data_IF_518734410289
#
_entry.id   IF_518734410289
#
_cell.length_a   1.000
_cell.length_b   1.000
_cell.length_c   1.000
_cell.angle_alpha   90.00
_cell.angle_beta   90.00
_cell.angle_gamma   90.00
#
_symmetry.space_group_name_H-M   'P 1'
#
loop_
_entity.id
_entity.type
_entity.pdbx_description
1 polymer ?
#
# COMPACT_ATOMS: atom_id res chain seq x y z
N UNK A 1 -37.47 -18.65 9.86
CA UNK A 1 -36.92 -19.65 9.64
C UNK A 1 -35.81 -19.46 10.78
N UNK A 2 -35.81 -20.94 11.63
CA UNK A 2 -35.32 -21.07 12.39
C UNK A 2 -32.98 -20.93 11.98
N UNK A 3 -33.04 -20.25 12.48
CA UNK A 3 -30.89 -20.19 12.24
C UNK A 3 -30.76 -21.29 12.71
N UNK A 4 -29.99 -22.27 12.09
CA UNK A 4 -29.08 -23.11 12.14
C UNK A 4 -27.51 -23.02 12.27
N UNK A 5 -27.55 -22.69 13.75
CA UNK A 5 -25.88 -22.49 14.07
C UNK A 5 -25.48 -24.08 13.83
N UNK A 6 -23.65 -23.60 13.40
CA UNK A 6 -23.26 -24.84 13.25
C UNK A 6 -22.90 -25.97 14.72
N UNK A 7 -23.65 -27.24 14.40
CA UNK A 7 -23.18 -27.87 15.59
C UNK A 7 -22.21 -27.84 15.71
N UNK A 8 -21.30 -27.79 16.76
CA UNK A 8 -19.77 -28.18 17.08
C UNK A 8 -19.72 -30.20 16.81
N UNK A 9 -19.81 -30.14 16.15
CA UNK A 9 -19.18 -31.98 16.18
C UNK A 9 -18.04 -32.03 17.04
N UNK A 10 -17.78 -32.59 18.44
CA UNK A 10 -16.78 -32.57 18.90
C UNK A 10 -16.39 -33.88 17.84
N UNK A 11 -15.01 -33.44 17.50
CA UNK A 11 -14.31 -33.86 17.00
C UNK A 11 -13.92 -35.68 17.72
N UNK A 12 -13.78 -36.47 17.20
CA UNK A 12 -13.99 -37.66 18.44
C UNK A 12 -12.80 -38.30 18.87
N UNK A 13 -11.64 -37.63 18.72
CA UNK A 13 -10.25 -37.83 19.22
C UNK A 13 -9.32 -36.71 19.60
N UNK A 14 -8.88 -36.49 20.77
CA UNK A 14 -7.81 -35.61 21.28
C UNK A 14 -6.85 -35.86 20.89
N UNK A 15 -5.84 -35.65 20.71
CA UNK A 15 -4.23 -36.47 20.45
C UNK A 15 -3.46 -37.06 21.65
N UNK A 16 -2.95 -38.40 22.00
CA UNK A 16 -2.04 -38.33 22.62
C UNK A 16 -0.58 -38.11 22.43
N UNK A 17 0.05 -37.19 23.43
CA UNK A 17 1.05 -37.52 23.46
C UNK A 17 2.23 -38.36 23.99
N UNK A 18 2.86 -38.73 22.92
CA UNK A 18 3.65 -39.77 22.79
C UNK A 18 5.42 -39.76 22.66
N UNK A 19 5.78 -38.18 23.83
CA UNK A 19 7.03 -37.77 23.69
C UNK A 19 7.68 -38.87 24.77
N UNK A 20 8.81 -38.91 24.72
CA UNK A 20 9.98 -39.92 25.93
C UNK A 20 9.47 -39.06 27.09
N UNK A 21 8.93 -37.89 27.24
CA UNK A 21 8.87 -37.48 28.76
C UNK A 21 7.25 -37.28 29.28
N UNK A 22 6.39 -37.55 28.15
CA UNK A 22 5.25 -37.25 28.36
C UNK A 22 4.54 -36.14 29.08
N UNK A 23 5.07 -35.11 28.69
CA UNK A 23 5.03 -33.81 29.31
C UNK A 23 4.23 -33.06 28.98
N UNK A 24 3.77 -33.10 27.76
CA UNK A 24 2.53 -32.29 27.16
C UNK A 24 3.28 -31.18 26.63
N UNK A 25 5.28 -31.35 25.87
CA UNK A 25 5.76 -30.11 25.58
C UNK A 25 6.50 -29.06 26.63
N UNK A 26 7.12 -28.13 25.94
CA UNK A 26 8.01 -26.93 26.91
C UNK A 26 7.16 -25.57 27.37
N UNK A 27 5.93 -25.55 26.77
CA UNK A 27 5.01 -24.26 27.22
C UNK A 27 3.65 -24.19 26.67
N UNK A 28 2.96 -23.38 27.51
CA UNK A 28 1.73 -23.29 27.48
C UNK A 28 0.86 -22.51 26.10
N UNK A 29 2.24 -21.87 25.28
CA UNK A 29 1.75 -21.25 23.76
C UNK A 29 1.54 -22.33 22.86
N UNK A 30 0.01 -22.14 22.28
CA UNK A 30 0.11 -23.06 20.84
C UNK A 30 -0.11 -22.06 19.98
N UNK A 31 0.02 -22.34 18.54
CA UNK A 31 0.05 -22.14 17.72
C UNK A 31 -0.88 -21.60 16.96
N UNK A 32 -1.46 -20.47 16.65
CA UNK A 32 -2.82 -19.59 16.25
C UNK A 32 -2.46 -19.99 14.65
N UNK A 33 -4.35 -19.35 14.47
CA UNK A 33 -4.19 -19.52 13.05
C UNK A 33 -3.26 -18.51 11.79
N UNK A 34 -3.07 -18.73 11.26
CA UNK A 34 -1.62 -18.01 9.60
C UNK A 34 -0.75 -18.13 10.75
N UNK A 35 -0.29 -18.46 11.75
CA UNK A 35 1.28 -19.05 12.26
C UNK A 35 1.88 -19.68 11.09
N UNK A 36 3.05 -19.56 11.17
CA UNK A 36 3.85 -20.40 10.26
C UNK A 36 4.35 -21.91 11.57
N UNK A 37 4.20 -22.44 11.34
CA UNK A 37 4.52 -24.01 12.09
C UNK A 37 5.49 -24.66 11.00
N UNK A 38 6.49 -25.31 11.89
CA UNK A 38 7.75 -26.22 11.57
C UNK A 38 7.47 -27.83 12.83
N UNK A 39 7.56 -28.49 11.74
CA UNK A 39 7.28 -29.76 12.26
C UNK A 39 8.75 -31.38 11.77
N UNK A 40 8.49 -32.05 11.92
CA UNK A 40 8.80 -33.35 11.69
C UNK A 40 7.14 -34.11 11.82
N UNK A 41 7.79 -35.13 10.41
CA UNK A 41 6.40 -36.08 10.69
C UNK A 41 6.64 -37.23 10.24
N UNK A 42 6.28 -38.72 10.52
CA UNK A 42 5.85 -39.97 10.24
C UNK A 42 4.39 -40.40 9.42
N UNK A 43 4.01 -40.76 8.52
CA UNK A 43 3.15 -41.17 8.32
C UNK A 43 3.23 -42.52 7.50
N UNK A 44 2.22 -43.25 8.13
CA UNK A 44 2.08 -44.93 7.99
C UNK A 44 0.51 -45.40 7.43
N UNK A 45 0.64 -46.15 7.13
CA UNK A 45 -0.76 -47.23 7.37
C UNK A 45 -1.25 -47.86 8.50
N UNK A 46 -2.42 -48.82 8.94
CA UNK A 46 -2.85 -48.75 10.11
C UNK A 46 -1.95 -50.34 10.08
N UNK A 47 -1.49 -50.86 9.64
CA UNK A 47 -0.99 -52.20 9.34
C UNK A 47 0.53 -51.65 9.88
N UNK A 48 1.28 -50.50 9.79
CA UNK A 48 2.49 -49.94 10.25
C UNK A 48 3.09 -49.66 9.44
N UNK A 49 2.86 -50.02 7.75
CA UNK A 49 3.55 -49.86 6.81
C UNK A 49 3.63 -47.81 7.11
N UNK A 50 4.86 -47.72 7.15
CA UNK A 50 5.84 -46.44 6.95
C UNK A 50 5.14 -45.68 5.90
N UNK A 51 4.79 -44.61 4.60
CA UNK A 51 5.08 -44.34 3.69
C UNK A 51 5.65 -43.06 3.14
N UNK A 52 5.87 -41.95 4.15
CA UNK A 52 6.36 -40.93 4.46
C UNK A 52 7.01 -40.64 5.85
N UNK A 53 8.32 -40.41 5.83
CA UNK A 53 9.26 -40.28 6.78
C UNK A 53 9.99 -38.69 6.49
N UNK A 54 9.93 -37.89 7.11
CA UNK A 54 10.53 -36.18 7.30
C UNK A 54 11.82 -36.66 7.65
N UNK A 55 11.98 -37.47 8.79
CA UNK A 55 13.50 -37.45 9.24
C UNK A 55 14.66 -38.12 8.52
N UNK A 56 13.83 -38.96 7.41
CA UNK A 56 15.33 -39.66 6.39
C UNK A 56 15.86 -38.64 5.78
N UNK A 57 14.65 -37.14 5.35
CA UNK A 57 15.67 -36.69 4.53
C UNK A 57 16.23 -35.03 5.20
N UNK A 58 16.36 -35.39 6.11
CA UNK A 58 16.77 -34.10 7.50
C UNK A 58 16.19 -32.83 7.18
N UNK A 59 14.43 -32.84 6.43
CA UNK A 59 13.78 -31.50 6.03
C UNK A 59 13.21 -31.55 6.82
N UNK A 60 12.56 -30.36 7.86
CA UNK A 60 11.81 -29.94 8.47
C UNK A 60 10.62 -29.14 7.14
N UNK A 61 9.54 -29.40 7.09
CA UNK A 61 8.32 -29.44 6.89
C UNK A 61 7.61 -28.00 7.54
N UNK A 62 7.66 -27.20 6.62
CA UNK A 62 6.87 -25.76 7.20
C UNK A 62 5.53 -25.30 6.48
N UNK A 63 4.57 -24.88 7.34
CA UNK A 63 3.45 -24.32 6.21
C UNK A 63 2.34 -23.35 7.23
N UNK A 64 1.31 -22.45 7.18
CA UNK A 64 0.88 -21.70 6.91
C UNK A 64 -0.26 -22.61 8.35
N UNK A 65 -0.89 -22.44 9.27
CA UNK A 65 -1.90 -23.17 10.39
C UNK A 65 -3.14 -22.55 9.78
N UNK A 66 -3.79 -23.92 9.55
CA UNK A 66 -5.24 -23.62 8.85
C UNK A 66 -5.87 -22.90 7.89
N UNK A 67 -4.52 -22.90 6.60
CA UNK A 67 -4.53 -22.43 5.78
C UNK A 67 -5.12 -23.29 4.35
N UNK A 68 -5.13 -24.37 5.07
CA UNK A 68 -5.21 -25.73 3.63
C UNK A 68 -3.83 -25.85 3.04
N UNK A 69 -2.83 -25.49 3.04
CA UNK A 69 -1.69 -25.85 2.96
C UNK A 69 -1.06 -27.13 3.32
N UNK A 70 -1.79 -27.59 4.35
CA UNK A 70 -1.65 -28.87 4.54
C UNK A 70 -2.80 -29.95 4.89
N UNK A 71 -2.95 -31.01 4.64
CA UNK A 71 -4.38 -31.86 5.26
C UNK A 71 -5.05 -31.62 6.15
N UNK A 72 -6.64 -31.70 6.21
CA UNK A 72 -7.28 -30.86 7.40
C UNK A 72 -6.77 -31.24 8.32
N UNK A 73 -6.59 -32.88 8.58
CA UNK A 73 -6.14 -33.61 9.86
C UNK A 73 -5.36 -32.47 10.87
N UNK A 74 -4.12 -31.88 9.88
CA UNK A 74 -2.82 -31.81 10.57
C UNK A 74 -3.50 -29.97 10.56
N UNK A 75 -4.44 -29.27 10.31
CA UNK A 75 -4.53 -27.63 10.74
C UNK A 75 -5.26 -27.93 11.30
N UNK A 76 -6.18 -29.04 12.06
CA UNK A 76 -6.93 -28.84 13.68
C UNK A 76 -5.84 -29.45 14.40
N UNK A 77 -5.11 -30.94 13.86
CA UNK A 77 -3.89 -31.27 15.07
C UNK A 77 -2.97 -30.43 15.39
N UNK A 78 -2.55 -30.23 14.57
CA UNK A 78 -1.16 -28.92 15.01
C UNK A 78 -1.83 -27.75 16.05
N UNK A 79 -3.01 -27.28 15.57
CA UNK A 79 -3.06 -26.29 16.13
C UNK A 79 -3.40 -26.30 17.81
N UNK A 80 -3.65 -28.05 18.43
CA UNK A 80 -3.85 -28.58 19.56
C UNK A 80 -2.32 -28.59 20.28
N UNK A 81 -1.36 -29.09 19.59
CA UNK A 81 0.12 -28.85 20.21
C UNK A 81 1.02 -28.01 20.53
N UNK A 82 1.68 -28.15 21.60
CA UNK A 82 2.81 -27.43 22.33
C UNK A 82 4.01 -27.57 21.69
N UNK A 83 4.87 -26.28 21.81
CA UNK A 83 6.29 -26.36 21.22
C UNK A 83 7.14 -27.54 21.82
N UNK A 84 7.88 -28.59 20.90
CA UNK A 84 8.54 -29.72 21.35
C UNK A 84 7.54 -30.71 21.57
N UNK A 85 6.37 -30.71 21.44
CA UNK A 85 4.90 -32.18 21.45
C UNK A 85 5.21 -32.90 20.28
N UNK A 86 5.43 -34.57 20.79
CA UNK A 86 5.08 -35.18 19.70
C UNK A 86 3.73 -35.96 20.20
N UNK A 87 2.93 -35.66 19.17
CA UNK A 87 1.57 -36.51 18.69
C UNK A 87 1.10 -37.22 18.03
N UNK A 88 0.51 -38.23 18.09
CA UNK A 88 -0.07 -39.12 16.77
C UNK A 88 -1.84 -39.10 16.65
N UNK A 89 -1.67 -38.68 15.61
CA UNK A 89 -3.37 -38.31 14.92
C UNK A 89 -3.69 -39.54 13.66
N UNK A 90 -4.69 -39.98 14.40
CA UNK A 90 -5.51 -40.76 13.20
C UNK A 90 -6.56 -39.76 12.49
N UNK A 91 -6.17 -40.13 10.88
CA UNK A 91 -7.09 -39.61 10.15
C UNK A 91 -8.15 -40.62 8.99
N UNK A 92 -9.19 -40.32 8.83
CA UNK A 92 -9.90 -40.77 8.11
C UNK A 92 -9.79 -39.92 6.60
N UNK A 93 -10.24 -40.38 5.27
CA UNK A 93 -9.96 -40.22 4.44
C UNK A 93 -10.40 -38.64 4.28
N UNK A 94 -11.38 -38.33 5.03
CA UNK A 94 -12.38 -37.12 4.33
C UNK A 94 -10.75 -35.76 4.90
N UNK A 95 -10.53 -36.07 6.43
CA UNK A 95 -9.76 -35.40 7.20
C UNK A 95 -7.89 -35.46 5.93
N UNK A 96 -7.78 -36.18 5.42
CA UNK A 96 -6.52 -36.50 4.55
C UNK A 96 -6.80 -36.34 3.36
N UNK A 97 -6.33 -37.22 2.58
CA UNK A 97 -6.35 -37.19 0.94
C UNK A 97 -8.01 -37.68 -0.16
N UNK A 98 -8.71 -38.05 0.71
CA UNK A 98 -10.11 -37.81 -0.06
C UNK A 98 -9.68 -40.18 -0.53
N UNK A 99 -10.68 -39.43 -0.88
CA UNK A 99 -11.44 -40.79 -1.96
C UNK A 99 -10.77 -41.07 -3.26
N UNK A 100 -9.74 -39.57 -3.91
CA UNK A 100 -9.63 -39.81 -4.94
C UNK A 100 -8.11 -39.89 -4.69
N UNK A 101 -7.77 -39.85 -3.51
CA UNK A 101 -6.39 -39.81 -2.70
C UNK A 101 -5.18 -39.05 -3.66
N UNK A 102 -3.84 -39.29 -3.41
CA UNK A 102 -3.18 -38.34 -4.08
C UNK A 102 -2.52 -39.39 -5.05
N UNK A 103 -1.48 -38.74 -6.44
CA UNK A 103 -0.50 -39.58 -7.30
C UNK A 103 -0.05 -40.50 -6.58
N UNK A 104 0.67 -40.55 -5.51
CA UNK A 104 1.67 -41.21 -4.36
C UNK A 104 1.69 -42.09 -3.68
N UNK A 105 0.16 -41.90 -3.08
CA UNK A 105 -0.34 -42.72 -1.69
C UNK A 105 -2.03 -43.46 -2.14
N UNK A 106 -2.16 -44.68 -1.52
CA UNK A 106 -3.48 -45.10 -2.01
C UNK A 106 -4.39 -44.48 -1.84
N UNK A 107 -5.21 -44.78 -2.72
CA UNK A 107 -6.79 -44.19 -2.78
C UNK A 107 -7.55 -44.12 -1.79
N UNK A 108 -8.42 -43.56 -0.49
CA UNK A 108 -9.44 -43.91 0.23
C UNK A 108 -8.89 -44.60 1.49
N UNK A 109 -7.65 -44.42 2.13
CA UNK A 109 -7.26 -45.34 3.27
C UNK A 109 -7.16 -44.25 4.63
N UNK A 110 -7.68 -45.10 5.37
CA UNK A 110 -7.20 -43.88 6.93
C UNK A 110 -5.87 -44.47 7.19
N UNK A 111 -5.01 -43.01 7.18
CA UNK A 111 -3.48 -42.87 7.81
C UNK A 111 -3.28 -42.15 9.47
N UNK A 112 -2.00 -43.00 10.01
CA UNK A 112 -1.70 -42.63 11.20
C UNK A 112 -0.37 -41.40 10.64
N UNK A 113 -0.35 -40.32 11.15
CA UNK A 113 0.83 -39.40 11.50
C UNK A 113 1.23 -39.62 12.79
N UNK A 114 2.43 -39.71 13.13
CA UNK A 114 3.37 -38.89 13.77
C UNK A 114 3.67 -37.98 13.66
N UNK A 115 3.40 -36.38 14.50
CA UNK A 115 4.03 -35.11 14.28
C UNK A 115 4.62 -35.12 15.33
N UNK A 116 5.88 -34.08 15.45
CA UNK A 116 6.68 -33.29 16.17
C UNK A 116 6.81 -31.93 15.66
N UNK A 117 5.75 -31.01 16.80
CA UNK A 117 5.91 -29.80 16.51
C UNK A 117 7.17 -28.86 17.18
N UNK A 118 7.91 -28.66 16.04
CA UNK A 118 9.54 -27.60 16.42
C UNK A 118 9.54 -26.73 17.14
N UNK A 119 8.92 -25.91 15.90
CA UNK A 119 8.68 -24.53 16.62
C UNK A 119 7.40 -23.90 15.57
N UNK A 120 6.78 -22.60 16.29
CA UNK A 120 5.59 -21.86 15.15
C UNK A 120 6.15 -20.18 15.69
N UNK A 121 6.01 -19.76 14.89
CA UNK A 121 6.34 -18.19 14.50
C UNK A 121 5.15 -17.48 13.87
N UNK A 122 4.71 -16.60 14.46
CA UNK A 122 3.71 -15.24 13.87
C UNK A 122 4.13 -14.70 12.45
N UNK A 123 2.99 -14.93 11.54
CA UNK A 123 3.22 -14.82 10.26
C UNK A 123 4.07 -13.51 10.26
N UNK A 124 5.32 -13.77 8.79
CA UNK A 124 5.96 -12.28 8.88
C UNK A 124 5.41 -11.69 7.20
N UNK A 125 5.11 -10.88 7.74
CA UNK A 125 4.32 -9.62 6.43
C UNK A 125 4.98 -9.02 6.06
N UNK A 126 6.70 -8.86 6.01
CA UNK A 126 7.58 -7.69 5.67
C UNK A 126 7.82 -8.42 4.27
N UNK A 127 7.71 -7.50 3.22
CA UNK A 127 8.29 -7.57 1.89
C UNK A 127 9.40 -8.61 1.43
N UNK A 128 10.40 -8.51 2.46
CA UNK A 128 11.49 -8.89 2.18
C UNK A 128 11.62 -10.40 3.18
N UNK A 129 11.00 -10.76 4.07
CA UNK A 129 10.44 -11.82 4.69
C UNK A 129 11.96 -12.19 6.31
N UNK A 130 12.31 -10.53 5.96
CA UNK A 130 13.03 -10.71 7.21
C UNK A 130 12.68 -10.17 8.72
N UNK A 131 11.28 -10.27 8.98
CA UNK A 131 10.59 -10.28 10.47
C UNK A 131 10.35 -8.90 10.91
N UNK A 132 10.27 -8.51 9.95
CA UNK A 132 10.20 -6.86 10.75
C UNK A 132 8.83 -6.55 10.92
N UNK A 133 7.57 -7.21 10.64
CA UNK A 133 6.21 -7.11 10.41
C UNK A 133 5.99 -8.18 10.73
N UNK A 134 6.06 -8.99 12.14
CA UNK A 134 4.94 -10.28 12.52
C UNK A 134 3.64 -10.26 13.41
N UNK A 135 2.76 -10.91 12.71
CA UNK A 135 1.56 -11.05 13.09
C UNK A 135 1.18 -12.30 13.48
N UNK A 136 0.45 -12.00 14.89
CA UNK A 136 -0.46 -12.98 15.16
C UNK A 136 -2.13 -12.86 15.55
N UNK A 137 -2.57 -13.92 14.59
CA UNK A 137 -4.20 -13.57 14.42
C UNK A 137 -5.07 -14.18 15.90
N UNK A 138 -5.44 -13.38 17.04
CA UNK A 138 -5.82 -13.97 18.06
C UNK A 138 -7.70 -13.93 17.77
N UNK A 139 -8.23 -13.24 17.49
CA UNK A 139 -9.95 -13.73 16.10
C UNK A 139 -9.65 -13.13 14.84
N UNK A 140 -9.80 -14.20 14.45
CA UNK A 140 -10.37 -14.48 12.87
C UNK A 140 -11.49 -13.32 12.85
N UNK A 141 -11.39 -13.15 11.42
CA UNK A 141 -11.98 -12.04 10.95
C UNK A 141 -12.87 -12.61 9.94
N UNK A 142 -13.79 -12.07 8.99
CA UNK A 142 -14.97 -12.39 8.26
C UNK A 142 -15.26 -11.80 6.94
N UNK A 143 -15.71 -12.62 6.07
CA UNK A 143 -15.18 -11.97 4.95
C UNK A 143 -14.27 -13.08 3.62
N UNK A 144 -13.94 -12.26 2.52
CA UNK A 144 -12.95 -12.89 1.64
C UNK A 144 -11.86 -11.75 1.30
N UNK A 145 -12.12 -10.15 0.95
CA UNK A 145 -11.85 -9.17 0.57
C UNK A 145 -10.56 -8.24 1.72
N UNK A 146 -9.77 -8.00 1.77
CA UNK A 146 -9.04 -7.22 2.77
C UNK A 146 -9.28 -5.96 2.07
N UNK A 147 -9.02 -4.85 2.64
CA UNK A 147 -8.79 -3.81 2.42
C UNK A 147 -7.89 -3.20 1.20
N UNK A 148 -8.25 -2.25 0.35
CA UNK A 148 -7.02 -1.90 -0.85
C UNK A 148 -6.72 -0.63 -0.84
N UNK A 149 -6.03 -0.18 -1.77
CA UNK A 149 -5.52 0.72 -1.63
C UNK A 149 -6.27 2.23 -2.01
N UNK A 150 -6.12 3.06 -1.70
CA UNK A 150 -6.87 4.17 -1.27
C UNK A 150 -8.37 3.75 -1.00
N UNK A 151 -8.68 2.71 -0.23
CA UNK A 151 -9.65 2.35 0.53
C UNK A 151 -9.76 2.94 1.91
N UNK A 152 -10.80 3.09 2.65
CA UNK A 152 -11.50 3.80 3.88
C UNK A 152 -11.36 2.42 5.06
N UNK A 153 -10.66 2.43 6.18
CA UNK A 153 -10.53 2.15 7.47
C UNK A 153 -10.83 2.10 8.34
N UNK A 154 -11.28 1.91 9.61
CA UNK A 154 -10.97 2.16 10.91
C UNK A 154 -10.88 1.24 11.70
N UNK A 155 -9.66 1.32 12.11
CA UNK A 155 -9.09 0.24 13.49
C UNK A 155 -9.48 1.06 15.09
N UNK A 156 -9.77 -0.10 15.51
CA UNK A 156 -9.15 0.00 16.94
C UNK A 156 -7.67 -0.20 17.37
N UNK A 157 -6.73 0.45 18.06
CA UNK A 157 -5.56 -0.20 17.93
C UNK A 157 -5.23 0.46 19.25
N UNK A 158 -4.06 -0.65 19.82
CA UNK A 158 -3.00 -0.13 20.80
C UNK A 158 -1.79 -0.39 20.96
N UNK A 159 -0.76 0.39 21.00
CA UNK A 159 0.57 0.38 20.65
C UNK A 159 1.72 0.30 22.09
N UNK A 160 2.28 -0.84 22.36
CA UNK A 160 2.73 -1.31 23.48
C UNK A 160 4.22 -0.91 23.34
N UNK A 161 5.18 -0.83 23.71
CA UNK A 161 7.02 -0.78 23.93
C UNK A 161 7.17 -0.48 25.68
N UNK A 162 7.76 -1.52 25.70
CA UNK A 162 8.52 -2.09 26.84
C UNK A 162 7.25 -2.01 27.87
N UNK A 163 6.13 -2.57 27.93
CA UNK A 163 4.75 -2.96 28.65
C UNK A 163 3.97 -1.60 28.87
N UNK A 164 4.10 -0.57 28.86
CA UNK A 164 3.83 0.56 28.58
C UNK A 164 2.88 0.75 27.51
N UNK A 165 1.96 1.31 27.38
CA UNK A 165 0.99 1.79 26.71
C UNK A 165 0.84 2.84 25.95
N UNK A 166 1.49 3.37 24.68
CA UNK A 166 1.66 5.38 24.36
C UNK A 166 0.86 5.45 22.96
N UNK A 167 -0.12 4.81 22.48
CA UNK A 167 -0.85 5.52 21.62
C UNK A 167 -2.89 4.20 21.82
N UNK A 168 -3.44 4.55 22.31
CA UNK A 168 -5.28 3.80 22.36
C UNK A 168 -5.78 4.64 21.54
N UNK A 169 -6.60 4.22 20.75
CA UNK A 169 -7.55 5.21 20.22
C UNK A 169 -8.20 4.11 18.89
N UNK A 170 -9.29 4.08 18.56
CA UNK A 170 -9.91 4.24 17.23
C UNK A 170 -9.58 5.41 16.55
N UNK A 171 -9.25 5.00 15.38
CA UNK A 171 -8.76 5.98 14.37
C UNK A 171 -8.99 5.21 12.98
N UNK A 172 -9.53 6.71 11.87
CA UNK A 172 -10.17 5.91 10.60
C UNK A 172 -8.74 7.17 9.61
N UNK A 173 -8.40 5.92 8.54
CA UNK A 173 -7.29 6.33 7.45
C UNK A 173 -7.80 5.99 6.32
N UNK A 174 -6.75 6.64 5.22
CA UNK A 174 -6.90 5.99 3.93
C UNK A 174 -5.90 5.27 3.58
N UNK A 175 -6.12 3.89 3.15
CA UNK A 175 -4.96 2.95 3.29
C UNK A 175 -4.04 3.44 1.79
N UNK A 176 -2.66 3.22 2.34
CA UNK A 176 -1.84 3.92 1.60
C UNK A 176 -1.55 5.60 2.05
N UNK A 177 -1.89 5.90 2.68
CA UNK A 177 -2.01 7.46 3.64
C UNK A 177 -2.25 7.02 5.29
N UNK A 178 -1.84 5.90 5.69
CA UNK A 178 -1.92 5.97 7.18
C UNK A 178 -1.15 6.69 7.73
N UNK A 179 -0.14 7.64 7.51
CA UNK A 179 1.29 8.15 8.21
C UNK A 179 0.79 9.48 8.27
N UNK A 180 -0.48 9.92 7.62
CA UNK A 180 -1.08 11.27 8.47
C UNK A 180 -1.83 11.33 9.38
N UNK A 181 -2.07 9.99 9.60
CA UNK A 181 -3.00 9.88 10.97
C UNK A 181 -1.76 9.37 12.23
N UNK A 182 -0.19 9.07 11.85
CA UNK A 182 0.67 9.07 12.91
C UNK A 182 0.77 7.19 12.88
N UNK A 183 0.25 6.76 11.81
CA UNK A 183 0.32 5.16 11.76
C UNK A 183 1.27 4.64 11.76
N UNK A 184 2.05 3.52 11.83
CA UNK A 184 3.19 2.86 10.82
C UNK A 184 2.72 2.22 9.93
N UNK A 185 3.86 2.15 9.36
CA UNK A 185 4.38 1.37 7.71
C UNK A 185 3.71 -0.50 7.97
N UNK A 186 3.85 -0.91 9.82
CA UNK A 186 3.86 -2.05 9.90
C UNK A 186 2.25 -2.13 9.96
N UNK A 187 1.98 -1.60 10.45
CA UNK A 187 0.53 -1.52 10.83
C UNK A 187 -0.61 -1.14 9.53
N UNK A 188 -0.56 -0.28 8.56
CA UNK A 188 -0.71 -0.32 7.55
C UNK A 188 -0.63 -1.58 6.13
N UNK A 189 0.57 -2.62 6.55
CA UNK A 189 0.63 -3.30 6.03
C UNK A 189 0.08 -4.19 6.34
N UNK A 190 -0.30 -4.73 7.20
CA UNK A 190 -1.25 -5.67 8.54
C UNK A 190 -2.46 -5.43 8.06
N UNK A 191 -2.82 -4.11 8.18
CA UNK A 191 -4.40 -3.68 8.02
C UNK A 191 -5.11 -4.27 6.51
N UNK A 192 -3.78 -3.94 5.32
CA UNK A 192 -4.23 -4.51 4.51
C UNK A 192 -4.02 -6.50 3.72
N UNK A 193 -3.98 -7.19 5.28
CA UNK A 193 -4.10 -8.70 5.06
C UNK A 193 -5.14 -9.11 6.31
N UNK A 194 -6.08 -8.02 6.85
CA UNK A 194 -6.78 -8.30 7.94
C UNK A 194 -8.43 -8.72 6.92
N UNK A 195 -9.27 -8.99 7.65
CA UNK A 195 -10.38 -9.34 7.78
C UNK A 195 -11.04 -8.54 8.35
N UNK A 196 -12.70 -8.40 8.09
CA UNK A 196 -13.60 -7.65 8.75
C UNK A 196 -13.58 -8.02 10.42
N UNK A 197 -13.74 -6.99 11.56
CA UNK A 197 -13.52 -7.76 12.65
C UNK A 197 -12.54 -8.79 13.44
N UNK A 198 -11.42 -9.23 12.42
CA UNK A 198 -10.02 -9.61 12.60
C UNK A 198 -9.04 -8.93 13.75
N UNK A 199 -9.09 -9.54 15.06
CA UNK A 199 -7.91 -8.79 15.99
C UNK A 199 -6.94 -9.55 15.70
N UNK A 200 -5.25 -8.93 16.19
CA UNK A 200 -4.39 -9.42 15.82
C UNK A 200 -3.39 -8.57 16.60
N UNK A 201 -2.61 -9.63 17.24
CA UNK A 201 -1.27 -8.86 17.50
C UNK A 201 -0.07 -8.76 16.74
N UNK A 202 0.59 -7.66 16.91
CA UNK A 202 1.86 -7.00 15.85
C UNK A 202 3.13 -6.84 16.75
N UNK A 203 4.35 -7.66 16.13
CA UNK A 203 5.47 -6.98 16.63
C UNK A 203 5.88 -6.42 15.23
N UNK A 204 6.72 -5.56 15.37
CA UNK A 204 6.91 -4.11 14.71
C UNK A 204 8.38 -3.91 15.12
N UNK A 205 9.50 -4.29 13.89
CA UNK A 205 10.75 -3.48 14.44
C UNK A 205 11.43 -2.31 13.53
N UNK A 206 12.43 -1.96 13.51
CA UNK A 206 12.64 -0.96 13.41
C UNK A 206 12.25 -0.27 11.73
N UNK A 207 12.80 -1.17 10.90
CA UNK A 207 11.57 -1.33 9.36
C UNK A 207 10.39 -0.35 8.91
N UNK A 208 9.61 -1.33 10.08
CA UNK A 208 7.86 -0.99 10.04
C UNK A 208 7.36 -0.02 10.84
N UNK A 209 8.58 0.95 11.87
CA UNK A 209 7.68 1.58 12.34
C UNK A 209 8.32 3.11 11.90
N UNK A 210 8.43 3.41 10.30
CA UNK A 210 8.47 4.69 9.93
C UNK A 210 6.92 4.55 10.05
N UNK A 211 6.76 6.50 9.91
CA UNK A 211 5.33 7.08 10.20
C UNK A 211 5.44 7.55 11.88
N UNK A 212 6.27 7.07 12.95
CA UNK A 212 6.34 7.05 14.47
C UNK A 212 7.12 7.87 14.60
N UNK A 213 8.47 8.68 13.77
CA UNK A 213 9.54 9.66 13.93
C UNK A 213 9.24 10.59 15.18
N UNK A 214 7.98 11.07 15.53
CA UNK A 214 8.01 12.03 16.79
C UNK A 214 7.64 11.22 17.85
N UNK A 215 7.55 9.84 18.36
CA UNK A 215 6.85 9.44 19.72
C UNK A 215 8.15 9.18 20.50
N UNK A 216 9.43 9.45 20.00
CA UNK A 216 10.22 9.30 20.74
C UNK A 216 10.96 7.83 21.21
N UNK A 217 10.39 6.78 20.42
CA UNK A 217 10.38 5.56 21.02
C UNK A 217 11.96 4.99 19.97
N UNK A 218 12.85 4.45 21.15
CA UNK A 218 14.01 4.02 20.10
C UNK A 218 13.74 3.56 18.82
N UNK A 219 14.31 3.93 17.95
CA UNK A 219 14.05 2.69 16.63
C UNK A 219 14.96 1.47 16.45
N UNK A 220 15.56 1.14 17.09
CA UNK A 220 16.66 -0.34 18.18
C UNK A 220 15.78 -1.51 18.18
N UNK A 221 14.66 -1.03 18.97
CA UNK A 221 13.74 -2.01 19.60
C UNK A 221 12.74 -2.30 18.98
N UNK A 222 11.83 -3.45 19.14
CA UNK A 222 10.54 -4.31 18.39
C UNK A 222 9.20 -3.11 19.56
N UNK A 223 8.25 -2.77 19.09
CA UNK A 223 7.17 -2.04 19.42
C UNK A 223 6.47 -3.06 19.26
N UNK A 224 5.23 -3.28 20.27
CA UNK A 224 3.74 -4.14 20.09
C UNK A 224 2.55 -3.60 19.30
N UNK A 225 1.83 -3.94 18.94
CA UNK A 225 0.57 -3.60 18.37
C UNK A 225 -0.30 -4.26 18.40
N UNK A 226 -1.61 -3.93 19.06
CA UNK A 226 -2.90 -4.64 19.41
C UNK A 226 -3.88 -4.01 18.47
N UNK A 227 -4.60 -4.82 17.13
CA UNK A 227 -5.38 -4.23 16.53
C UNK A 227 -6.43 -5.05 15.98
N UNK A 228 -7.25 -3.96 15.90
CA UNK A 228 -8.97 -4.58 15.00
C UNK A 228 -9.26 -4.10 14.17
N UNK A 229 -9.29 -4.79 13.02
CA UNK A 229 -10.13 -4.23 12.03
C UNK A 229 -11.86 -3.74 11.87
N UNK A 230 -12.31 -2.79 12.30
CA UNK A 230 -13.81 -2.23 12.87
C UNK A 230 -14.51 -2.30 11.62
N UNK A 231 -14.01 -1.90 10.45
CA UNK A 231 -14.38 -1.14 9.24
C UNK A 231 -13.90 -0.85 7.86
N UNK A 232 -14.26 -0.97 6.70
CA UNK A 232 -13.49 -0.71 5.74
C UNK A 232 -14.48 -0.76 4.44
N UNK A 233 -14.02 0.47 3.78
CA UNK A 233 -14.49 0.53 2.40
C UNK A 233 -13.86 0.54 1.07
N UNK A 234 -13.79 -0.58 0.08
CA UNK A 234 -12.37 -0.80 -0.89
C UNK A 234 -12.95 0.49 -1.95
N UNK A 235 -11.78 0.48 -2.99
CA UNK A 235 -12.48 1.33 -4.03
C UNK A 235 -12.41 0.29 -5.07
N UNK A 236 -13.31 0.48 -6.10
CA UNK A 236 -13.53 -0.84 -7.29
C UNK A 236 -13.10 -0.50 -8.35
N UNK A 237 -12.75 -1.65 -9.35
CA UNK A 237 -11.48 -2.16 -9.96
C UNK A 237 -11.98 -1.34 -11.51
N UNK A 238 -11.07 -0.55 -11.84
CA UNK A 238 -11.88 0.50 -13.24
C UNK A 238 -12.87 -0.32 -14.36
N UNK A 239 -12.75 -1.66 -14.17
CA UNK A 239 -13.37 -2.49 -15.52
C UNK A 239 -14.84 -3.01 -14.54
N UNK A 240 -15.07 -2.45 -13.36
CA UNK A 240 -16.33 -2.99 -13.21
C UNK A 240 -17.13 -1.99 -12.92
N UNK A 241 -16.68 -0.60 -12.67
CA UNK A 241 -17.49 0.74 -12.44
C UNK A 241 -17.86 0.78 -14.01
N UNK A 242 -19.25 1.46 -13.69
CA UNK A 242 -19.64 2.52 -14.67
C UNK A 242 -19.21 3.57 -14.86
N UNK A 243 -19.64 4.17 -15.94
CA UNK A 243 -19.15 5.70 -15.86
C UNK A 243 -19.98 6.80 -14.72
N UNK A 244 -20.92 6.47 -14.24
CA UNK A 244 -21.47 7.51 -12.86
C UNK A 244 -20.85 7.24 -11.93
N UNK A 245 -20.25 5.94 -11.18
CA UNK A 245 -19.71 5.54 -10.59
C UNK A 245 -18.07 5.99 -10.89
N UNK A 246 -17.40 6.14 -11.52
CA UNK A 246 -15.88 6.40 -12.25
C UNK A 246 -16.47 7.91 -11.54
N UNK A 247 -17.27 8.55 -12.09
CA UNK A 247 -17.35 10.00 -11.88
C UNK A 247 -17.58 10.23 -9.98
N UNK A 248 -18.44 9.37 -9.33
CA UNK A 248 -18.08 9.28 -7.98
C UNK A 248 -16.82 9.12 -7.57
N UNK A 249 -16.12 7.96 -7.93
CA UNK A 249 -14.95 7.16 -6.91
C UNK A 249 -13.98 8.33 -7.57
N UNK A 250 -13.57 9.01 -8.42
CA UNK A 250 -13.13 10.48 -9.10
C UNK A 250 -13.53 11.44 -8.09
N UNK A 251 -14.26 12.30 -7.61
CA UNK A 251 -14.58 13.09 -6.69
C UNK A 251 -14.31 12.59 -5.62
N UNK A 252 -14.32 11.98 -4.71
CA UNK A 252 -13.70 11.02 -3.96
C UNK A 252 -11.96 11.24 -3.48
N UNK A 253 -11.67 10.48 -4.63
CA UNK A 253 -10.25 10.46 -5.00
C UNK A 253 -9.66 11.86 -5.03
N UNK A 254 -10.09 12.79 -5.63
CA UNK A 254 -9.70 14.12 -5.91
C UNK A 254 -10.01 14.89 -4.31
N UNK A 255 -10.25 14.45 -3.37
CA UNK A 255 -10.46 15.30 -2.63
C UNK A 255 -10.00 14.48 -1.44
N UNK A 256 -9.16 13.63 -1.67
CA UNK A 256 -7.84 12.97 -0.71
C UNK A 256 -6.74 13.29 -1.29
N UNK A 257 -6.72 13.68 -2.76
CA UNK A 257 -5.32 14.41 -3.24
C UNK A 257 -5.44 15.65 -2.98
N UNK A 258 -6.21 16.64 -2.94
CA UNK A 258 -6.43 17.92 -2.28
C UNK A 258 -6.33 17.73 -1.07
N UNK A 259 -6.33 16.81 -0.07
CA UNK A 259 -5.61 16.86 1.42
C UNK A 259 -3.94 16.32 1.38
N UNK A 260 -3.29 15.99 0.35
CA UNK A 260 -2.09 15.79 0.01
C UNK A 260 -1.67 16.77 -0.20
N UNK A 261 -2.06 17.60 -1.53
CA UNK A 261 -1.79 18.89 -2.11
C UNK A 261 -1.65 20.27 -0.40
N UNK A 262 -2.50 20.09 0.47
CA UNK A 262 -2.76 20.84 1.45
C UNK A 262 -1.07 20.73 2.55
N UNK A 263 -0.96 19.16 2.63
CA UNK A 263 -0.03 18.81 3.39
C UNK A 263 1.46 18.82 2.31
N UNK A 264 1.33 19.05 1.30
CA UNK A 264 2.72 19.16 0.46
C UNK A 264 3.06 18.05 0.38
N UNK A 265 2.64 17.08 0.11
CA UNK A 265 2.80 15.70 -0.53
C UNK A 265 2.76 15.23 -1.85
N UNK A 266 3.19 16.26 -2.36
CA UNK A 266 2.69 16.60 -4.07
C UNK A 266 3.03 15.37 -5.35
N UNK A 267 3.93 14.10 -4.91
CA UNK A 267 4.28 13.34 -5.41
C UNK A 267 3.16 12.21 -5.13
N UNK A 268 3.11 12.04 -3.96
CA UNK A 268 1.87 11.46 -3.54
C UNK A 268 0.62 12.00 -4.54
N UNK A 269 -0.15 13.45 -4.09
CA UNK A 269 -0.94 13.98 -5.01
C UNK A 269 -0.91 13.57 -6.40
N UNK A 270 0.02 13.42 -7.18
CA UNK A 270 0.15 13.56 -8.76
C UNK A 270 -0.34 12.28 -8.87
N UNK A 271 0.37 11.28 -8.35
CA UNK A 271 -0.36 9.72 -8.92
C UNK A 271 -1.83 9.66 -8.41
N UNK A 272 -2.55 10.02 -7.52
CA UNK A 272 -3.56 10.10 -7.56
C UNK A 272 -4.49 11.14 -8.28
N UNK A 273 -4.36 12.07 -8.51
CA UNK A 273 -4.97 13.05 -9.83
C UNK A 273 -4.51 12.26 -11.21
N UNK A 274 -3.24 11.52 -11.54
CA UNK A 274 -2.85 10.59 -12.44
C UNK A 274 -4.23 9.49 -12.87
N UNK A 275 -4.13 8.26 -11.92
CA UNK A 275 -5.69 7.79 -11.72
C UNK A 275 -6.69 8.34 -11.90
N UNK A 276 -7.32 9.51 -11.52
CA UNK A 276 -8.22 9.92 -11.52
C UNK A 276 -8.27 10.63 -12.90
N UNK A 277 -7.84 10.77 -13.71
CA UNK A 277 -7.40 11.27 -14.99
C UNK A 277 -7.32 10.50 -15.86
N UNK A 278 -6.73 9.30 -15.52
CA UNK A 278 -7.15 7.54 -16.08
C UNK A 278 -8.39 7.24 -16.09
N UNK A 279 -9.17 7.22 -15.26
CA UNK A 279 -10.47 6.82 -14.64
C UNK A 279 -11.47 7.59 -15.76
N UNK A 280 -11.27 8.82 -15.69
CA UNK A 280 -12.17 9.42 -16.49
C UNK A 280 -12.45 9.59 -17.78
N UNK A 281 -10.92 9.10 -18.19
CA UNK A 281 -10.12 9.35 -19.80
C UNK A 281 -11.28 9.09 -20.69
N UNK A 282 -12.12 7.04 -20.63
CA UNK A 282 -13.19 7.05 -21.09
C UNK A 282 -14.70 7.06 -21.01
N UNK A 283 -15.01 8.28 -19.61
CA UNK A 283 -16.29 8.01 -19.17
C UNK A 283 -16.94 8.91 -20.21
N UNK A 284 -18.58 8.74 -20.51
CA UNK A 284 -19.27 9.64 -21.13
C UNK A 284 -20.74 9.66 -20.68
N UNK A 285 -20.99 10.71 -20.55
CA UNK A 285 -22.83 11.27 -20.58
C UNK A 285 -23.55 12.19 -21.24
N UNK A 286 -24.42 11.08 -21.33
CA UNK A 286 -25.94 11.76 -22.36
C UNK A 286 -26.06 13.29 -21.21
N UNK A 287 -26.29 13.07 -20.12
CA UNK A 287 -26.99 14.33 -19.62
C UNK A 287 -26.10 15.19 -19.27
N UNK A 288 -26.06 16.39 -19.36
CA UNK A 288 -25.64 17.80 -19.75
C UNK A 288 -25.01 18.31 -17.82
N UNK A 289 -26.00 17.69 -16.89
CA UNK A 289 -25.23 18.20 -15.68
C UNK A 289 -23.85 17.22 -15.42
N UNK A 290 -23.79 15.98 -15.83
CA UNK A 290 -22.96 14.95 -15.46
C UNK A 290 -21.99 15.22 -16.88
N UNK A 291 -22.41 15.44 -17.66
CA UNK A 291 -21.04 16.36 -18.58
C UNK A 291 -20.26 17.37 -17.93
N UNK A 292 -21.01 18.26 -17.69
CA UNK A 292 -20.53 19.82 -17.39
C UNK A 292 -19.55 18.93 -16.61
N UNK A 293 -20.01 18.13 -15.14
CA UNK A 293 -19.23 17.74 -14.00
C UNK A 293 -17.91 16.60 -13.90
N UNK A 294 -18.19 16.48 -15.48
CA UNK A 294 -16.80 15.12 -15.81
C UNK A 294 -16.19 16.53 -16.32
N UNK A 295 -16.24 16.94 -17.27
CA UNK A 295 -15.24 18.57 -17.58
C UNK A 295 -14.85 19.44 -16.59
N UNK A 296 -15.49 19.79 -15.65
CA UNK A 296 -15.07 20.35 -14.55
C UNK A 296 -13.61 19.51 -13.72
N UNK A 297 -14.07 18.11 -13.89
CA UNK A 297 -13.54 17.25 -12.79
C UNK A 297 -12.20 17.21 -13.58
N UNK A 298 -12.23 16.77 -14.83
CA UNK A 298 -10.63 16.48 -15.46
C UNK A 298 -10.04 17.90 -15.66
N UNK A 299 -10.51 18.83 -15.74
CA UNK A 299 -9.89 20.03 -16.07
C UNK A 299 -9.18 20.54 -14.56
N UNK A 300 -10.19 20.04 -13.40
CA UNK A 300 -9.63 20.18 -12.15
C UNK A 300 -7.69 19.28 -11.90
N UNK A 301 -8.47 17.71 -12.08
CA UNK A 301 -7.04 17.09 -12.15
C UNK A 301 -5.81 17.74 -13.03
N UNK A 302 -6.25 18.16 -14.20
CA UNK A 302 -5.13 18.41 -15.15
C UNK A 302 -4.20 19.69 -14.46
N UNK A 303 -5.34 20.86 -14.04
CA UNK A 303 -4.81 21.67 -13.14
C UNK A 303 -4.11 21.37 -11.98
N UNK A 304 -4.14 20.10 -11.27
CA UNK A 304 -4.10 20.29 -9.98
C UNK A 304 -2.31 19.54 -10.35
N UNK A 305 -2.46 18.53 -11.26
CA UNK A 305 -1.08 17.90 -11.90
C UNK A 305 -0.54 18.68 -12.21
N UNK A 306 -0.59 19.81 -12.88
CA UNK A 306 0.16 20.98 -13.10
C UNK A 306 1.00 21.74 -12.19
N UNK A 307 -0.28 21.71 -10.90
CA UNK A 307 0.57 22.27 -9.43
C UNK A 307 1.67 21.81 -9.23
N UNK A 308 1.37 19.99 -9.07
CA UNK A 308 2.30 19.32 -8.01
C UNK A 308 3.34 19.04 -8.83
N UNK A 309 3.29 19.12 -10.46
CA UNK A 309 4.98 19.05 -11.17
C UNK A 309 5.08 20.24 -10.97
N UNK A 310 4.40 21.45 -11.22
CA UNK A 310 5.54 22.63 -10.36
C UNK A 310 6.11 22.81 -9.30
N UNK A 311 5.15 21.92 -8.26
CA UNK A 311 6.28 21.98 -6.81
C UNK A 311 7.04 21.02 -7.07
N UNK A 312 7.14 20.40 -7.64
CA UNK A 312 8.55 19.06 -7.91
C UNK A 312 9.77 19.58 -8.80
N UNK A 313 9.43 20.94 -9.58
CA UNK A 313 10.07 21.42 -10.35
C UNK A 313 10.97 20.88 -11.63
N UNK A 314 9.32 19.81 -11.74
CA UNK A 314 8.93 19.08 -13.38
C UNK A 314 8.81 20.18 -14.68
N UNK A 315 9.13 20.98 -14.59
CA UNK A 315 8.54 22.11 -15.65
C UNK A 315 7.98 21.43 -16.93
N UNK A 316 8.54 20.61 -17.42
CA UNK A 316 8.05 20.23 -18.81
C UNK A 316 6.54 18.62 -18.62
N UNK A 317 6.49 18.63 -17.44
CA UNK A 317 5.25 18.03 -17.03
C UNK A 317 4.23 18.80 -17.02
N UNK A 318 4.56 20.08 -15.92
CA UNK A 318 3.36 21.00 -15.39
C UNK A 318 3.21 21.25 -16.90
N UNK A 319 4.43 21.82 -17.75
CA UNK A 319 3.61 22.41 -18.82
C UNK A 319 3.02 21.47 -19.85
N UNK A 320 2.76 20.36 -19.81
CA UNK A 320 2.08 19.28 -20.36
C UNK A 320 0.48 19.05 -19.92
N UNK A 321 0.33 19.27 -19.05
CA UNK A 321 -0.72 19.53 -18.24
C UNK A 321 -1.52 20.62 -17.59
N UNK A 322 -0.79 21.72 -18.14
CA UNK A 322 -0.99 23.44 -18.06
C UNK A 322 -2.07 23.18 -19.40
N UNK A 323 -1.18 22.64 -21.10
CA UNK A 323 -1.67 22.35 -22.10
C UNK A 323 -3.22 21.35 -22.32
N UNK A 324 -3.00 20.56 -21.73
CA UNK A 324 -4.32 20.00 -21.50
C UNK A 324 -5.68 20.95 -20.83
N UNK A 325 -5.15 21.15 -19.43
CA UNK A 325 -6.33 21.85 -19.06
C UNK A 325 -6.67 22.94 -19.96
N UNK A 326 -5.91 23.86 -20.41
CA UNK A 326 -6.39 24.78 -21.17
C UNK A 326 -6.96 24.37 -22.69
N UNK A 327 -6.99 23.11 -23.16
CA UNK A 327 -7.51 22.22 -24.30
C UNK A 327 -8.81 22.72 -24.02
N UNK A 328 -9.00 22.32 -22.59
CA UNK A 328 -10.52 21.76 -22.31
C UNK A 328 -11.06 23.43 -21.87
N UNK A 329 -10.33 24.10 -21.51
CA UNK A 329 -10.90 25.68 -20.86
C UNK A 329 -9.64 26.47 -20.92
N UNK A 330 -9.86 27.41 -21.34
CA UNK A 330 -8.84 28.30 -22.31
C UNK A 330 -8.94 29.48 -21.06
N UNK A 331 -9.69 29.22 -20.29
CA UNK A 331 -10.21 30.67 -19.84
C UNK A 331 -9.80 30.02 -18.27
N UNK A 332 -8.73 29.09 -17.90
CA UNK A 332 -8.30 28.68 -16.78
C UNK A 332 -7.38 29.23 -16.35
N UNK A 333 -7.57 30.22 -15.64
CA UNK A 333 -6.56 31.46 -15.06
C UNK A 333 -5.81 30.75 -14.25
N UNK A 334 -5.65 29.66 -13.46
CA UNK A 334 -4.13 29.30 -12.30
C UNK A 334 -3.91 28.68 -13.79
N UNK A 335 -4.01 27.89 -14.83
CA UNK A 335 -3.56 27.20 -15.96
C UNK A 335 -2.36 28.09 -16.22
N UNK A 336 -2.91 29.20 -17.05
CA UNK A 336 -2.30 30.56 -17.62
C UNK A 336 -1.31 31.05 -16.68
N UNK A 337 -1.52 30.94 -15.35
CA UNK A 337 -0.47 31.74 -14.65
C UNK A 337 1.47 30.61 -14.15
N UNK A 338 0.29 29.05 -14.03
CA UNK A 338 1.16 28.29 -13.53
C UNK A 338 2.54 28.01 -15.21
N UNK A 339 1.82 27.90 -16.23
CA UNK A 339 2.33 27.56 -17.52
C UNK A 339 3.45 29.17 -18.13
N UNK A 340 2.53 30.28 -17.67
CA UNK A 340 3.71 31.85 -17.27
C UNK A 340 4.76 31.56 -16.75
N UNK A 341 4.91 30.43 -15.35
CA UNK A 341 6.19 30.51 -14.74
C UNK A 341 6.98 29.14 -15.11
N UNK A 342 6.28 28.32 -15.79
CA UNK A 342 7.28 27.67 -16.79
C UNK A 342 7.92 28.27 -18.24
N UNK A 343 7.14 29.06 -18.24
CA UNK A 343 8.29 30.07 -19.51
C UNK A 343 9.24 30.72 -19.27
N UNK A 344 8.89 31.13 -18.20
CA UNK A 344 9.69 32.29 -17.33
C UNK A 344 11.03 31.74 -16.74
N UNK A 345 11.11 29.99 -16.40
CA UNK A 345 11.73 29.10 -15.82
C UNK A 345 12.53 28.57 -17.45
N UNK A 346 11.96 28.23 -18.57
CA UNK A 346 13.09 28.12 -19.93
C UNK A 346 13.30 29.68 -20.32
N UNK A 347 13.22 31.07 -19.29
CA UNK A 347 13.86 32.02 -20.20
C UNK A 347 13.24 32.43 -21.37
N UNK A 348 11.56 31.74 -21.43
CA UNK A 348 10.90 32.49 -22.53
C UNK A 348 9.81 33.62 -22.20
N UNK A 349 10.85 34.60 -22.15
CA UNK A 349 9.75 35.87 -21.25
C UNK A 349 8.96 36.01 -22.47
N UNK A 350 8.17 36.56 -23.91
CA UNK A 350 7.69 36.55 -24.47
C UNK A 350 6.18 35.79 -24.36
N UNK A 351 6.55 34.89 -23.79
CA UNK A 351 5.28 33.48 -23.59
C UNK A 351 4.81 33.62 -22.19
N UNK A 352 5.83 33.87 -21.33
CA UNK A 352 5.30 34.10 -20.08
C UNK A 352 4.38 34.98 -19.56
N UNK A 353 5.07 36.77 -20.17
CA UNK A 353 4.34 37.77 -20.31
C UNK A 353 2.71 37.62 -20.97
N UNK A 354 2.71 37.05 -22.18
CA UNK A 354 1.47 36.62 -22.65
C UNK A 354 0.06 36.08 -21.72
N UNK A 355 0.98 34.80 -21.26
CA UNK A 355 0.18 33.82 -20.37
C UNK A 355 -0.56 34.77 -18.89
N UNK A 356 0.31 35.40 -18.46
CA UNK A 356 0.21 36.48 -17.33
C UNK A 356 -0.68 37.36 -17.72
N UNK A 357 -0.73 37.99 -18.85
CA UNK A 357 -1.67 38.75 -19.14
C UNK A 357 -2.91 38.45 -19.31
N UNK A 358 -2.92 37.03 -20.11
CA UNK A 358 -4.34 37.09 -20.33
C UNK A 358 -5.18 36.11 -18.80
N UNK A 359 -4.03 35.77 -18.08
CA UNK A 359 -4.37 35.31 -16.93
C UNK A 359 -5.14 36.76 -16.11
N UNK A 360 -4.30 37.97 -16.01
CA UNK A 360 -4.58 39.35 -15.32
C UNK A 360 -6.14 39.65 -16.27
N UNK A 361 -6.58 39.35 -17.33
CA UNK A 361 -7.45 39.48 -17.70
C UNK A 361 -8.84 38.49 -17.71
N UNK A 362 -8.66 37.69 -17.13
CA UNK A 362 -9.33 37.16 -16.29
C UNK A 362 -9.55 37.59 -15.03
N UNK A 363 -8.34 37.99 -14.04
CA UNK A 363 -8.48 38.38 -12.97
C UNK A 363 -7.99 39.26 -12.65
N UNK A 364 -8.33 40.57 -12.83
CA UNK A 364 -7.44 41.79 -12.91
C UNK A 364 -6.95 42.04 -11.82
N UNK A 365 -7.45 41.20 -10.30
CA UNK A 365 -6.80 41.44 -8.72
C UNK A 365 -5.46 40.41 -8.69
N UNK A 366 -5.17 39.80 -9.64
CA UNK A 366 -3.80 38.69 -9.10
C UNK A 366 -2.55 39.82 -9.14
N UNK A 367 -2.15 40.26 -8.10
CA UNK A 367 -1.17 40.42 -7.79
C UNK A 367 -0.24 40.10 -8.29
N UNK A 368 0.37 38.87 -8.51
CA UNK A 368 1.62 38.10 -8.25
C UNK A 368 1.51 37.71 -9.94
N UNK A 369 0.48 38.34 -10.78
CA UNK A 369 0.75 38.07 -12.16
C UNK A 369 1.58 39.03 -12.60
N UNK A 370 0.86 40.23 -12.25
CA UNK A 370 1.97 41.88 -12.15
C UNK A 370 3.00 41.66 -12.21
N UNK A 371 3.34 41.43 -10.69
CA UNK A 371 4.72 40.94 -10.41
C UNK A 371 5.56 40.57 -11.54
N UNK A 372 4.80 39.51 -12.02
CA UNK A 372 6.06 38.26 -12.89
C UNK A 372 5.76 38.52 -14.17
N UNK A 373 4.98 39.93 -14.33
CA UNK A 373 5.12 40.42 -15.74
C UNK A 373 6.09 41.52 -15.64
N UNK A 374 6.41 41.97 -14.63
CA UNK A 374 7.05 43.06 -14.49
C UNK A 374 8.82 42.46 -14.48
N UNK A 375 9.00 41.45 -13.50
CA UNK A 375 10.20 40.64 -13.67
C UNK A 375 10.47 40.47 -15.14
N UNK A 376 9.72 39.55 -15.70
CA UNK A 376 9.90 38.83 -17.33
C UNK A 376 10.22 40.28 -17.95
N UNK A 377 10.06 41.44 -17.70
CA UNK A 377 10.43 42.87 -18.10
C UNK A 377 11.75 42.95 -18.25
N UNK A 378 11.75 42.94 -17.02
CA UNK A 378 13.27 43.50 -16.34
C UNK A 378 14.38 42.35 -17.29
N UNK A 379 14.22 41.04 -16.96
CA UNK A 379 15.08 39.62 -17.28
C UNK A 379 15.18 40.30 -18.67
N UNK A 380 14.33 40.45 -19.57
CA UNK A 380 14.64 40.82 -20.90
C UNK A 380 15.37 41.54 -21.65
N UNK A 381 14.99 42.89 -20.60
CA UNK A 381 16.05 44.36 -20.87
C UNK A 381 17.37 43.91 -20.53
N UNK A 382 17.99 43.08 -19.00
CA UNK A 382 19.05 42.47 -19.20
C UNK A 382 19.54 41.47 -19.93
N UNK A 383 18.50 40.55 -20.53
CA UNK A 383 19.52 39.67 -21.67
C UNK A 383 19.36 40.37 -22.81
N UNK A 384 19.09 41.40 -23.38
CA UNK A 384 19.21 41.77 -24.62
C UNK A 384 20.83 43.05 -24.36
N UNK A 385 20.85 44.06 -23.21
CA UNK A 385 21.95 44.59 -22.94
C UNK A 385 22.96 43.45 -22.86
N UNK A 386 23.00 41.93 -22.52
CA UNK A 386 24.00 41.09 -22.33
C UNK A 386 24.34 40.67 -23.72
N UNK A 387 23.66 40.63 -24.47
CA UNK A 387 23.85 40.37 -25.89
C UNK A 387 24.22 41.53 -26.65
N UNK A 388 24.25 42.71 -26.43
CA UNK A 388 24.82 43.73 -27.10
C UNK A 388 26.29 43.78 -27.26
N UNK A 389 26.36 43.79 -25.75
CA UNK A 389 28.13 43.83 -25.46
C UNK A 389 28.27 42.46 -25.74
N UNK A 390 28.38 41.22 -25.45
CA UNK A 390 28.75 40.41 -26.37
C UNK A 390 29.31 40.33 -27.87
N UNK A 391 28.35 41.14 -28.30
CA UNK A 391 28.18 40.98 -29.70
C UNK A 391 29.11 42.61 -30.01
N UNK A 392 29.24 43.67 -29.02
CA UNK A 392 30.41 44.69 -29.39
C UNK A 392 31.64 44.59 -28.79
N UNK A 393 31.83 43.33 -27.96
CA UNK A 393 33.56 42.72 -27.50
C UNK A 393 33.69 41.80 -29.04
N UNK A 394 33.11 41.04 -29.76
CA UNK A 394 33.39 40.14 -30.45
C UNK A 394 33.68 40.68 -31.90
N UNK A 395 33.00 42.39 -31.63
CA UNK A 395 33.10 42.96 -32.87
C UNK A 395 34.52 44.13 -32.96
N UNK A 396 35.13 43.89 -31.82
CA UNK A 396 36.57 44.13 -31.61
C UNK A 396 37.34 43.36 -32.76
N UNK A 397 38.20 44.01 -33.93
CA UNK A 397 38.87 43.15 -34.33
C UNK A 397 39.96 43.01 -34.28
N UNK A 398 40.27 41.40 -33.44
CA UNK A 398 41.62 41.24 -33.09
C UNK A 398 42.75 41.30 -34.38
N UNK A 399 43.63 42.25 -34.39
CA UNK A 399 44.89 41.92 -34.75
C UNK A 399 45.35 40.97 -35.83
N UNK A 400 45.44 41.18 -37.05
CA UNK A 400 45.68 40.62 -37.79
C UNK A 400 46.02 41.97 -39.17
N UNK A 401 46.81 42.42 -38.84
CA UNK A 401 47.89 42.93 -39.39
C UNK A 401 49.44 43.50 -39.26
N UNK A 402 50.33 43.08 -40.11
CA UNK A 402 51.45 43.75 -39.41
C UNK A 402 52.82 43.22 -38.15
N UNK A 403 53.35 42.39 -38.71
CA UNK A 403 55.13 42.10 -38.01
C UNK A 403 55.38 40.52 -39.16
N UNK A 404 55.72 40.86 -40.14
CA UNK A 404 56.68 39.85 -40.84
C UNK A 404 57.58 41.13 -41.75
N UNK A 405 58.48 41.82 -41.13
CA UNK A 405 59.36 42.00 -41.71
C UNK A 405 60.98 41.05 -42.02
N UNK A 406 61.03 40.63 -43.53
CA UNK A 406 62.19 39.95 -43.93
C UNK A 406 61.93 40.43 -45.40
#
# INVERSE_FOLDING_TARGET
MTSIQPKEEKLPFQGEDISPNRDNGLHDDKPLFDDQVFIHYVGSELDGKIFVNSRDRDEKFSFSLGKGEAIPAWDLGVATMKRGEIARFFSIPKYAYGSKGEKKYRSATNVIFEIELLDFVGKDLSDENDGSIIRRIIRRGEGRKPPNEDGTVEIKLKGIYQDNVFDERTVQFIVGLAFLQHIPLGVERAVCKMLLNEHCHLVLKAKALKGLEKLSIPMDESVQYEITLVKFERLEEEGSLSDKEKLQQAELLKTRADDLVKNSYYELAAKRYQIIANLLSSATFRDKNDSAKLRQLKIAAQSNLALCYLKLGDYRQCKTFCDNALALDARNEKCLFRRGQVYLNFSNFEQAIKDFQTALKINPSNVAAQQQIQHCQQQKIKQNESYKAFFNDTSKPGLFDADEKV
#
